data_IF_706234257180
#
_entry.id   IF_706234257180
#
_cell.length_a   1.000
_cell.length_b   1.000
_cell.length_c   1.000
_cell.angle_alpha   90.00
_cell.angle_beta   90.00
_cell.angle_gamma   90.00
#
_symmetry.space_group_name_H-M   'P 1'
#
loop_
_entity.id
_entity.type
_entity.pdbx_description
1 polymer ?
#
# COMPACT_ATOMS: atom_id res chain seq x y z
N UNK A 1 -20.19 -1.47 -21.42
CA UNK A 1 -19.67 -1.76 -22.66
C UNK A 1 -17.92 -1.32 -22.02
N UNK A 2 -17.31 -1.89 -22.04
CA UNK A 2 -16.22 -1.49 -21.21
C UNK A 2 -14.85 -1.72 -22.90
N UNK A 3 -14.52 -0.34 -23.36
CA UNK A 3 -13.64 -0.61 -24.52
C UNK A 3 -12.48 -1.76 -23.91
N UNK A 4 -11.68 -2.59 -24.79
CA UNK A 4 -10.65 -3.14 -24.61
C UNK A 4 -9.57 -1.70 -24.46
N UNK A 5 -8.62 -1.76 -24.11
CA UNK A 5 -7.60 -0.87 -24.23
C UNK A 5 -7.06 -0.94 -25.18
N UNK A 6 -6.32 -0.04 -25.89
CA UNK A 6 -5.76 -0.09 -27.34
C UNK A 6 -4.33 -0.74 -26.96
N UNK A 7 -3.97 -1.64 -27.84
CA UNK A 7 -2.82 -2.52 -28.34
C UNK A 7 -1.70 -1.66 -28.44
N UNK A 8 -1.53 -0.52 -28.41
CA UNK A 8 -0.78 0.76 -28.59
C UNK A 8 -0.12 1.66 -27.25
N UNK A 9 1.02 1.68 -26.69
CA UNK A 9 1.45 2.63 -26.43
C UNK A 9 0.96 4.38 -26.06
N UNK A 10 1.21 5.17 -25.22
CA UNK A 10 0.78 6.55 -25.19
C UNK A 10 1.13 7.10 -26.23
N UNK A 11 2.33 6.65 -27.47
CA UNK A 11 2.48 7.39 -28.60
C UNK A 11 1.86 6.64 -29.80
N UNK A 12 1.47 5.41 -29.75
CA UNK A 12 -0.05 5.51 -30.31
C UNK A 12 0.83 3.39 -31.34
N UNK A 13 2.25 3.64 -30.45
CA UNK A 13 3.14 2.39 -31.36
C UNK A 13 2.62 0.99 -30.89
N UNK A 14 2.69 -0.45 -30.89
CA UNK A 14 2.13 -1.67 -30.99
C UNK A 14 3.08 -1.83 -29.53
N UNK A 15 2.76 -2.95 -28.52
CA UNK A 15 3.21 -3.18 -27.25
C UNK A 15 4.24 -4.28 -27.68
N UNK A 16 5.68 -3.87 -27.31
CA UNK A 16 6.31 -5.19 -27.59
C UNK A 16 6.14 -6.14 -26.33
N UNK A 17 6.72 -7.45 -26.80
CA UNK A 17 6.07 -8.71 -26.00
C UNK A 17 6.16 -8.26 -23.94
N UNK A 18 7.82 -7.96 -23.49
CA UNK A 18 7.72 -7.16 -22.52
C UNK A 18 7.22 -5.76 -22.03
N UNK A 19 7.00 -5.33 -23.22
CA UNK A 19 6.12 -4.09 -22.47
C UNK A 19 4.43 -4.49 -22.40
N UNK A 20 3.84 -5.89 -22.61
CA UNK A 20 2.18 -6.19 -23.03
C UNK A 20 3.01 -7.08 -21.36
N UNK A 21 3.74 -7.36 -21.00
CA UNK A 21 3.88 -8.28 -19.45
C UNK A 21 3.89 -7.16 -18.67
N UNK A 22 4.83 -6.16 -18.65
CA UNK A 22 4.78 -4.82 -17.74
C UNK A 22 3.87 -4.28 -17.37
N UNK A 23 2.52 -4.20 -18.73
CA UNK A 23 1.41 -3.04 -18.82
C UNK A 23 0.38 -4.22 -18.09
N UNK A 24 0.54 -5.89 -18.41
CA UNK A 24 -0.43 -6.34 -17.78
C UNK A 24 -0.31 -6.15 -16.16
N UNK A 25 1.19 -6.72 -15.74
CA UNK A 25 1.58 -6.49 -14.58
C UNK A 25 0.72 -5.87 -13.61
N UNK A 26 1.12 -4.51 -13.81
CA UNK A 26 0.99 -3.33 -13.40
C UNK A 26 -0.60 -2.36 -13.20
N UNK A 27 -1.16 -3.13 -14.28
CA UNK A 27 -2.69 -2.90 -14.38
C UNK A 27 -3.59 -3.83 -13.14
N UNK A 28 -3.00 -5.17 -13.46
CA UNK A 28 -3.31 -6.25 -12.79
C UNK A 28 -3.01 -5.69 -11.14
N UNK A 29 -1.89 -5.23 -10.97
CA UNK A 29 -1.47 -5.20 -9.53
C UNK A 29 -1.87 -4.08 -8.46
N UNK A 30 -2.49 -2.69 -9.13
CA UNK A 30 -2.97 -1.45 -9.50
C UNK A 30 -4.67 -2.03 -9.27
N UNK A 31 -5.08 -3.08 -9.81
CA UNK A 31 -7.03 -3.58 -9.77
C UNK A 31 -7.03 -4.71 -8.24
N UNK A 32 -6.25 -4.94 -8.33
CA UNK A 32 -5.94 -5.89 -6.79
C UNK A 32 -5.62 -5.09 -5.90
N UNK A 33 -4.78 -4.61 -5.70
CA UNK A 33 -4.70 -3.14 -4.72
C UNK A 33 -5.41 -2.14 -4.63
N UNK A 34 -5.97 -1.76 -5.21
CA UNK A 34 -7.26 -1.00 -4.93
C UNK A 34 -8.58 -1.76 -4.46
N UNK A 35 -8.64 -2.68 -4.52
CA UNK A 35 -9.62 -3.91 -4.27
C UNK A 35 -10.44 -3.90 -5.65
N UNK A 36 -10.40 -3.40 -6.88
CA UNK A 36 -11.38 -3.37 -8.08
C UNK A 36 -11.42 -4.54 -8.35
N UNK A 37 -10.14 -5.65 -8.17
CA UNK A 37 -10.48 -7.13 -8.30
C UNK A 37 -10.31 -7.64 -6.96
N UNK A 38 -11.58 -7.89 -5.97
CA UNK A 38 -11.34 -8.43 -4.84
C UNK A 38 -11.11 -9.51 -4.68
N UNK A 39 -9.98 -9.58 -3.26
CA UNK A 39 -9.53 -11.08 -2.47
C UNK A 39 -10.68 -11.80 -2.75
N UNK A 40 -10.28 -13.38 -3.26
CA UNK A 40 -10.42 -14.65 -3.62
C UNK A 40 -11.08 -14.42 -4.76
N UNK A 41 -11.51 -13.25 -5.35
CA UNK A 41 -11.74 -13.28 -6.56
C UNK A 41 -10.98 -14.43 -7.64
N UNK A 42 -11.61 -15.30 -8.60
CA UNK A 42 -11.06 -15.66 -9.66
C UNK A 42 -10.43 -14.87 -10.81
N UNK A 43 -9.69 -15.19 -10.82
CA UNK A 43 -8.65 -15.13 -12.33
C UNK A 43 -8.82 -15.78 -13.57
N UNK A 44 -9.77 -15.60 -14.20
CA UNK A 44 -10.06 -16.27 -15.93
C UNK A 44 -8.85 -15.83 -16.47
N UNK A 45 -7.78 -16.25 -16.75
CA UNK A 45 -6.68 -15.99 -18.20
C UNK A 45 -7.46 -15.61 -19.24
N UNK A 46 -8.71 -16.29 -19.89
CA UNK A 46 -9.55 -15.86 -21.47
C UNK A 46 -9.61 -14.73 -21.02
N UNK A 47 -10.60 -14.31 -19.63
CA UNK A 47 -11.13 -13.15 -19.60
C UNK A 47 -10.19 -11.93 -19.25
N UNK A 48 -9.60 -12.12 -18.70
CA UNK A 48 -8.22 -11.20 -18.79
C UNK A 48 -7.62 -10.85 -19.98
N UNK A 49 -6.85 -11.76 -20.27
CA UNK A 49 -6.33 -11.81 -21.97
C UNK A 49 -7.14 -10.81 -22.78
N UNK A 50 -8.55 -11.21 -23.03
CA UNK A 50 -9.24 -10.51 -23.54
C UNK A 50 -9.48 -8.81 -23.08
N UNK A 51 -9.48 -8.58 -21.78
CA UNK A 51 -9.72 -7.81 -21.40
C UNK A 51 -8.65 -6.51 -21.88
N UNK A 52 -7.73 -7.14 -21.69
CA UNK A 52 -6.30 -6.53 -21.71
C UNK A 52 -5.86 -5.90 -23.17
N UNK A 53 -6.50 -7.05 -24.31
CA UNK A 53 -5.84 -6.88 -25.52
C UNK A 53 -4.63 -7.59 -25.59
N UNK A 54 -4.10 -8.28 -24.72
CA UNK A 54 -3.08 -9.25 -25.30
C UNK A 54 -3.56 -10.64 -25.32
N UNK A 55 -2.26 -11.20 -26.11
CA UNK A 55 -2.04 -12.88 -25.80
C UNK A 55 -1.99 -13.54 -24.41
N UNK A 56 -2.12 -14.73 -24.10
CA UNK A 56 -2.28 -15.87 -22.70
C UNK A 56 -0.59 -15.42 -22.23
N UNK A 57 0.60 -15.48 -23.02
CA UNK A 57 1.94 -15.52 -22.56
C UNK A 57 2.22 -14.79 -22.01
N UNK A 58 2.02 -13.32 -22.23
CA UNK A 58 2.37 -12.02 -21.61
C UNK A 58 1.30 -12.09 -20.29
N UNK A 59 0.41 -12.04 -20.51
CA UNK A 59 -0.39 -12.65 -19.18
C UNK A 59 -0.26 -13.53 -18.16
N UNK A 60 0.49 -14.48 -18.50
CA UNK A 60 0.83 -15.58 -17.79
C UNK A 60 2.15 -15.06 -17.23
N UNK A 61 2.78 -14.53 -17.81
CA UNK A 61 4.27 -13.95 -17.30
C UNK A 61 3.79 -12.52 -15.97
N UNK A 62 3.28 -11.96 -16.55
CA UNK A 62 2.64 -10.75 -15.62
C UNK A 62 2.27 -11.71 -14.34
N UNK A 63 0.80 -12.73 -14.41
CA UNK A 63 0.48 -13.43 -13.25
C UNK A 63 1.81 -14.34 -12.50
N UNK A 64 2.66 -14.82 -12.92
CA UNK A 64 3.36 -15.46 -12.15
C UNK A 64 4.69 -14.53 -11.64
N UNK A 65 4.86 -12.98 -12.07
CA UNK A 65 5.12 -12.01 -11.25
C UNK A 65 4.04 -11.64 -9.74
N UNK A 66 2.88 -11.34 -10.05
CA UNK A 66 1.77 -11.53 -9.25
C UNK A 66 1.90 -12.72 -8.13
N UNK A 67 1.97 -13.76 -8.57
CA UNK A 67 2.04 -14.73 -7.22
C UNK A 67 3.38 -14.52 -6.61
N UNK A 68 4.64 -14.20 -7.08
CA UNK A 68 5.78 -14.52 -6.43
C UNK A 68 5.67 -12.92 -5.07
N UNK A 69 4.76 -11.43 -6.00
CA UNK A 69 4.78 -10.84 -4.83
C UNK A 69 3.22 -11.72 -3.87
N UNK A 70 3.17 -12.57 -3.45
CA UNK A 70 1.76 -12.92 -3.06
C UNK A 70 0.45 -12.28 -3.35
N UNK A 71 0.46 -11.51 -4.47
CA UNK A 71 -0.97 -10.96 -4.49
C UNK A 71 -1.92 -12.10 -5.58
N UNK A 72 -1.49 -12.60 -5.99
CA UNK A 72 -2.15 -14.02 -6.75
C UNK A 72 -1.72 -15.23 -6.04
N UNK A 73 -2.46 -16.53 -5.87
CA UNK A 73 -2.40 -17.98 -5.11
C UNK A 73 -2.89 -18.40 -6.15
N UNK A 74 -2.63 -19.67 -6.42
CA UNK A 74 -2.69 -20.77 -7.16
C UNK A 74 -1.88 -21.13 -8.22
N UNK A 75 -2.49 -22.34 -9.48
CA UNK A 75 -1.61 -22.71 -9.99
C UNK A 75 -2.04 -22.51 -11.47
N UNK A 76 -1.47 -22.59 -12.92
CA UNK A 76 -1.90 -22.03 -13.82
C UNK A 76 -2.83 -23.16 -14.67
N UNK A 77 -2.62 -24.12 -14.16
CA UNK A 77 -3.62 -25.57 -14.61
C UNK A 77 -4.57 -25.60 -13.40
N UNK A 78 -4.98 -24.80 -12.49
CA UNK A 78 -6.01 -24.80 -11.24
C UNK A 78 -6.59 -23.44 -11.67
N UNK A 79 -7.35 -23.52 -10.50
CA UNK A 79 -8.28 -22.01 -10.20
C UNK A 79 -7.36 -20.57 -10.03
N UNK A 80 -6.77 -19.78 -10.32
CA UNK A 80 -5.63 -18.85 -9.52
C UNK A 80 -7.03 -18.01 -8.96
N UNK A 81 -6.37 -16.92 -8.18
CA UNK A 81 -7.25 -16.31 -7.03
C UNK A 81 -6.42 -15.20 -6.73
N UNK A 82 -7.10 -14.34 -6.47
CA UNK A 82 -6.48 -13.11 -5.68
C UNK A 82 -6.56 -13.41 -4.48
N UNK A 83 -5.34 -13.14 -3.59
CA UNK A 83 -5.13 -13.62 -2.34
C UNK A 83 -6.05 -13.02 -1.62
N UNK A 84 -6.46 -13.83 -0.16
CA UNK A 84 -7.86 -13.92 0.70
C UNK A 84 -6.58 -12.76 1.53
N UNK A 85 -7.45 -11.94 2.30
CA UNK A 85 -7.11 -11.01 3.68
C UNK A 85 -7.24 -12.00 4.55
N UNK A 86 -6.04 -12.12 5.18
CA UNK A 86 -5.89 -12.97 6.52
C UNK A 86 -4.91 -12.06 7.62
N UNK A 87 -5.95 -11.74 8.71
CA UNK A 87 -5.50 -10.92 9.51
C UNK A 87 -3.71 -11.66 10.59
N UNK A 88 -3.54 -12.76 10.19
CA UNK A 88 -2.79 -12.87 10.75
C UNK A 88 -1.06 -12.59 10.36
N UNK A 89 -1.88 -12.78 8.57
CA UNK A 89 -0.35 -12.06 7.61
C UNK A 89 -0.40 -10.87 7.55
N UNK A 90 -1.65 -10.02 7.77
CA UNK A 90 -1.52 -8.57 8.13
C UNK A 90 -0.78 -7.96 9.55
N UNK A 91 -0.71 -9.05 10.64
CA UNK A 91 -0.20 -8.89 12.13
C UNK A 91 1.81 -9.28 11.41
N UNK A 92 2.00 -10.00 10.72
CA UNK A 92 3.49 -10.27 10.27
C UNK A 92 3.74 -9.25 9.27
N UNK A 93 3.30 -8.47 8.53
CA UNK A 93 3.23 -6.96 7.66
C UNK A 93 3.57 -6.49 8.85
N UNK A 94 2.78 -5.83 9.90
CA UNK A 94 3.13 -4.84 10.55
C UNK A 94 4.02 -5.14 11.51
N UNK A 95 4.86 -6.07 12.08
CA UNK A 95 5.59 -6.43 12.96
C UNK A 95 6.83 -6.39 11.76
N UNK A 96 7.03 -6.78 10.69
CA UNK A 96 8.24 -6.07 9.74
C UNK A 96 8.27 -4.47 9.73
N UNK A 97 7.03 -4.45 9.63
CA UNK A 97 7.22 -2.17 9.22
C UNK A 97 7.68 -2.03 10.63
N UNK A 98 7.00 -2.12 11.70
CA UNK A 98 7.70 -1.86 13.05
C UNK A 98 9.19 -2.12 13.03
N UNK A 99 10.14 -3.32 12.78
CA UNK A 99 11.06 -3.30 12.61
C UNK A 99 12.39 -2.75 11.83
N UNK A 100 11.35 -2.42 10.31
CA UNK A 100 12.54 -1.57 9.10
C UNK A 100 12.09 -0.17 9.54
N UNK A 101 10.96 0.60 9.40
CA UNK A 101 10.56 1.70 9.52
C UNK A 101 11.48 2.76 10.31
N UNK A 102 11.74 2.17 11.81
CA UNK A 102 12.15 3.00 12.60
C UNK A 102 13.95 3.16 12.06
N UNK A 103 14.46 2.08 11.11
CA UNK A 103 15.64 2.00 11.02
C UNK A 103 15.49 3.14 9.82
N UNK A 104 14.40 2.61 9.04
CA UNK A 104 15.04 3.62 7.79
C UNK A 104 14.31 4.68 7.92
N UNK A 105 13.57 5.67 9.31
CA UNK A 105 13.25 6.69 9.10
C UNK A 105 15.00 7.46 10.25
N UNK A 106 15.63 6.62 10.86
CA UNK A 106 16.84 6.99 11.29
C UNK A 106 17.88 7.33 10.77
N UNK A 107 18.07 6.93 9.87
CA UNK A 107 19.28 6.92 7.97
C UNK A 107 18.60 7.83 7.38
N UNK A 108 17.12 8.87 7.36
CA UNK A 108 16.64 9.39 6.54
C UNK A 108 16.75 10.88 7.01
N UNK A 109 16.02 10.83 8.44
CA UNK A 109 15.53 12.23 8.33
C UNK A 109 16.77 13.19 8.89
N UNK A 110 17.99 12.33 9.33
CA UNK A 110 19.37 13.52 9.74
C UNK A 110 19.59 14.16 8.30
N UNK A 111 19.59 13.21 6.91
CA UNK A 111 19.65 13.56 5.82
C UNK A 111 19.11 14.08 4.43
N UNK A 112 17.97 14.38 5.02
CA UNK A 112 16.91 15.02 4.32
C UNK A 112 17.31 16.51 3.35
N UNK A 113 17.65 16.11 2.10
CA UNK A 113 17.35 17.47 1.37
C UNK A 113 16.33 18.24 1.64
N UNK A 114 16.60 19.72 0.91
CA UNK A 114 15.44 20.83 0.56
C UNK A 114 14.18 20.30 0.22
N UNK A 115 14.86 19.96 -1.38
CA UNK A 115 13.98 19.29 -1.88
C UNK A 115 12.67 18.23 -1.37
N UNK A 116 13.43 17.09 -0.97
CA UNK A 116 12.73 16.02 -0.24
C UNK A 116 12.06 16.60 1.38
N UNK A 117 12.48 17.59 2.17
CA UNK A 117 11.82 18.48 2.67
C UNK A 117 10.10 19.14 2.09
N UNK A 118 10.68 19.77 0.79
CA UNK A 118 9.13 20.32 0.02
C UNK A 118 8.63 19.21 -0.20
N UNK A 119 9.22 17.59 -0.91
CA UNK A 119 8.12 16.76 -1.15
C UNK A 119 7.45 16.37 -0.19
N UNK A 120 8.14 15.67 1.05
CA UNK A 120 7.35 15.56 1.97
C UNK A 120 5.89 16.46 2.70
N UNK A 121 6.38 17.93 2.47
CA UNK A 121 5.38 18.59 2.98
C UNK A 121 4.13 18.62 1.87
N UNK A 122 4.14 18.36 0.67
CA UNK A 122 3.42 18.26 -0.20
C UNK A 122 2.56 17.25 -0.33
N UNK A 123 3.14 16.27 -0.04
CA UNK A 123 2.63 14.99 -0.04
C UNK A 123 1.56 15.07 1.00
N UNK A 124 1.99 15.56 2.15
CA UNK A 124 0.86 15.86 3.31
C UNK A 124 -0.61 16.93 3.05
N UNK A 125 0.05 17.61 2.56
CA UNK A 125 -0.69 18.98 2.04
C UNK A 125 -2.09 18.64 0.97
N UNK A 126 -1.29 17.45 0.04
CA UNK A 126 -2.37 16.35 -0.89
C UNK A 126 -2.82 15.54 -0.30
N UNK A 127 -2.74 15.00 1.02
CA UNK A 127 -3.33 14.62 1.42
C UNK A 127 -4.77 15.02 2.31
N UNK A 128 -4.51 15.97 2.47
CA UNK A 128 -5.13 17.42 3.32
C UNK A 128 -6.53 17.62 2.20
N UNK A 129 -5.74 18.34 1.19
CA UNK A 129 -6.78 18.53 0.18
C UNK A 129 -7.66 17.05 -0.38
N UNK A 130 -7.05 15.79 -0.49
CA UNK A 130 -7.45 14.83 -0.76
C UNK A 130 -8.85 14.75 0.18
N UNK A 131 -8.12 14.49 1.19
CA UNK A 131 -9.59 14.24 2.76
C UNK A 131 -10.55 15.18 2.45
N UNK A 132 -10.57 17.07 2.22
CA UNK A 132 -11.75 17.56 2.07
C UNK A 132 -12.27 17.34 0.84
N UNK A 133 -11.75 16.59 -0.35
CA UNK A 133 -12.47 16.63 -1.65
C UNK A 133 -13.10 15.05 -1.51
N UNK A 134 -12.78 14.44 -0.53
CA UNK A 134 -13.21 12.90 -0.37
C UNK A 134 -12.48 12.15 -1.22
N UNK A 135 -11.79 12.10 -2.09
CA UNK A 135 -11.14 11.85 -3.05
C UNK A 135 -9.94 10.44 -2.50
N UNK A 136 -10.71 9.04 -2.48
CA UNK A 136 -9.96 7.95 -2.01
C UNK A 136 -8.41 8.28 -2.30
N UNK A 137 -8.79 7.97 -3.55
CA UNK A 137 -7.54 7.74 -4.64
C UNK A 137 -5.91 8.08 -4.71
N UNK A 138 -6.33 9.81 -4.68
CA UNK A 138 -5.17 11.48 -4.56
C UNK A 138 -4.81 10.64 -3.00
N UNK A 139 -5.53 10.74 -1.59
CA UNK A 139 -5.37 10.35 -0.67
C UNK A 139 -4.21 8.76 -0.60
N UNK A 140 -4.86 8.28 -1.33
CA UNK A 140 -3.91 6.98 -1.28
C UNK A 140 -2.12 7.09 -1.50
N UNK A 141 -2.94 7.59 -3.09
CA UNK A 141 -1.11 7.84 -3.61
C UNK A 141 -0.25 8.84 -2.49
N UNK A 142 -0.70 10.14 -2.18
CA UNK A 142 0.16 11.35 -1.38
C UNK A 142 0.55 10.19 0.31
N UNK A 143 -0.15 9.47 0.85
CA UNK A 143 0.15 9.03 1.92
C UNK A 143 0.86 7.92 2.05
N UNK A 144 0.70 6.97 0.40
CA UNK A 144 1.96 6.17 0.50
C UNK A 144 3.07 6.86 -0.10
N UNK A 145 3.33 7.65 -0.92
CA UNK A 145 4.46 8.75 -1.17
C UNK A 145 5.27 9.54 0.37
N UNK A 146 4.04 9.97 1.07
CA UNK A 146 4.55 10.48 2.46
C UNK A 146 5.74 9.33 3.19
N UNK A 147 5.22 8.12 3.77
CA UNK A 147 5.73 7.34 4.19
C UNK A 147 6.74 6.89 4.14
N UNK A 148 6.87 6.23 2.49
CA UNK A 148 8.03 5.69 1.96
C UNK A 148 9.34 7.22 1.86
N UNK A 149 8.51 8.11 1.49
CA UNK A 149 9.46 9.64 1.47
C UNK A 149 10.24 9.58 3.04
N UNK A 150 10.06 9.02 4.15
CA UNK A 150 10.69 9.80 5.38
C UNK A 150 11.47 8.16 5.44
N UNK A 151 11.40 7.41 4.65
CA UNK A 151 12.66 6.35 4.76
C UNK A 151 13.53 6.12 3.41
N UNK A 152 13.65 7.05 2.83
CA UNK A 152 14.04 7.48 1.37
C UNK A 152 15.51 6.98 0.94
N UNK A 153 16.01 7.10 1.97
CA UNK A 153 17.69 7.12 2.00
C UNK A 153 18.09 5.42 2.92
N UNK A 154 17.27 5.07 3.16
CA UNK A 154 17.34 3.85 3.90
C UNK A 154 17.85 2.60 3.11
N UNK A 155 18.48 2.67 1.85
CA UNK A 155 18.95 1.68 0.67
C UNK A 155 18.02 1.45 -0.15
N UNK A 156 18.15 0.75 -1.18
CA UNK A 156 17.21 -0.24 -2.17
C UNK A 156 16.33 -1.13 -1.75
N UNK A 157 17.55 -2.30 -0.87
CA UNK A 157 16.89 -3.21 -0.29
C UNK A 157 15.57 -2.93 0.93
N UNK A 158 16.03 -2.31 1.65
CA UNK A 158 15.11 -1.74 2.72
C UNK A 158 14.14 -0.87 2.05
N UNK A 159 13.93 0.20 1.14
CA UNK A 159 12.89 0.71 0.33
C UNK A 159 12.38 -0.35 -0.39
N UNK A 160 12.84 -1.39 -0.93
CA UNK A 160 11.70 -2.04 -2.02
C UNK A 160 11.20 -2.33 -0.69
N UNK A 161 11.41 -3.70 0.34
CA UNK A 161 10.75 -4.44 1.10
C UNK A 161 9.63 -3.56 1.88
N UNK A 162 10.07 -2.48 2.06
CA UNK A 162 9.20 -1.28 2.99
C UNK A 162 8.01 -0.85 2.12
N UNK A 163 8.22 -0.50 0.53
CA UNK A 163 7.56 -0.83 -0.69
C UNK A 163 6.36 -2.09 -0.43
N UNK A 164 7.10 -2.88 -1.16
CA UNK A 164 5.97 -4.41 -0.98
C UNK A 164 5.23 -4.31 0.85
N UNK A 165 5.84 -3.83 1.72
CA UNK A 165 4.93 -4.19 3.30
C UNK A 165 3.96 -3.09 3.23
N UNK A 166 3.66 -2.04 2.42
CA UNK A 166 3.22 -1.14 2.58
C UNK A 166 1.91 -1.15 1.71
N UNK A 167 2.13 -1.77 0.68
CA UNK A 167 1.32 -1.99 -0.92
C UNK A 167 0.37 -3.02 0.00
N UNK A 168 0.93 -4.44 0.65
CA UNK A 168 0.33 -5.48 1.33
C UNK A 168 -0.64 -4.82 2.03
N UNK A 169 -0.45 -4.05 3.07
CA UNK A 169 -1.26 -3.47 4.76
C UNK A 169 -1.92 -2.73 3.97
N UNK A 170 -1.84 -2.05 2.97
CA UNK A 170 -2.98 -1.16 2.45
C UNK A 170 -4.59 -1.61 1.96
N UNK A 171 -4.45 -2.85 1.18
CA UNK A 171 -5.56 -4.03 0.61
C UNK A 171 -6.06 -3.95 2.48
N UNK A 172 -5.69 -4.17 3.39
CA UNK A 172 -6.37 -4.34 4.57
C UNK A 172 -7.08 -3.05 5.52
N UNK A 173 -6.24 -1.96 5.26
CA UNK A 173 -6.74 -0.99 5.50
C UNK A 173 -8.03 -0.30 4.04
N UNK A 174 -7.99 -0.63 3.17
CA UNK A 174 -8.95 -0.74 2.32
C UNK A 174 -9.91 -1.27 2.69
N UNK A 175 -9.90 -2.72 2.77
CA UNK A 175 -10.70 -3.71 3.10
C UNK A 175 -11.34 -3.68 4.53
N UNK A 176 -10.76 -3.06 5.61
CA UNK A 176 -11.27 -2.91 7.02
C UNK A 176 -11.75 -1.59 7.34
N UNK A 177 -10.99 -0.11 7.05
CA UNK A 177 -11.38 0.76 7.32
C UNK A 177 -12.13 1.59 6.20
N UNK A 178 -12.49 1.52 4.97
CA UNK A 178 -12.84 1.97 3.96
C UNK A 178 -14.30 1.30 3.71
N UNK A 179 -14.10 -0.02 3.41
CA UNK A 179 -15.76 -0.45 3.03
C UNK A 179 -16.68 -0.75 4.05
N UNK A 180 -15.75 -1.24 5.33
CA UNK A 180 -17.08 -1.61 6.34
C UNK A 180 -17.93 -0.32 7.23
N UNK A 181 -17.93 1.21 6.35
CA UNK A 181 -18.78 2.25 6.86
C UNK A 181 -20.05 1.51 6.80
N UNK A 182 -21.42 1.67 7.65
CA UNK A 182 -22.19 1.22 7.80
C UNK A 182 -23.55 1.78 6.98
N UNK A 183 -22.94 2.96 6.53
CA UNK A 183 -24.06 3.08 5.00
C UNK A 183 -23.21 4.09 3.87
N UNK A 184 -22.21 4.10 3.70
CA UNK A 184 -21.44 4.73 2.10
C UNK A 184 -21.05 5.89 1.89
N UNK A 185 -21.69 6.94 3.11
CA UNK A 185 -21.77 8.32 3.16
C UNK A 185 -21.43 9.30 4.07
N UNK A 186 -20.66 8.93 5.09
CA UNK A 186 -20.46 10.04 6.09
C UNK A 186 -18.95 9.73 6.66
N UNK A 187 -19.11 8.93 7.46
CA UNK A 187 -17.74 7.72 8.23
C UNK A 187 -16.50 8.22 7.22
N UNK A 188 -16.73 8.14 5.89
CA UNK A 188 -14.85 8.39 4.92
C UNK A 188 -14.14 9.80 5.72
N UNK A 189 -14.97 10.96 5.72
CA UNK A 189 -14.35 12.24 5.60
C UNK A 189 -13.77 12.03 7.11
N UNK A 190 -14.64 11.33 8.27
CA UNK A 190 -13.63 11.59 9.54
C UNK A 190 -12.93 10.23 9.31
N UNK A 191 -12.73 9.30 9.04
CA UNK A 191 -12.06 8.26 9.23
C UNK A 191 -10.59 8.56 8.10
N UNK A 192 -10.75 9.57 7.29
CA UNK A 192 -10.00 10.42 6.87
C UNK A 192 -8.84 11.29 7.31
N UNK A 193 -9.97 12.00 8.09
CA UNK A 193 -9.64 13.96 8.60
C UNK A 193 -8.95 12.93 10.14
N UNK A 194 -8.81 12.05 10.72
CA UNK A 194 -8.36 11.66 12.12
C UNK A 194 -7.01 11.50 12.12
N UNK A 195 -6.48 10.87 11.03
CA UNK A 195 -5.00 10.71 10.51
C UNK A 195 -4.26 11.74 11.09
N UNK A 196 -4.74 12.97 10.50
CA UNK A 196 -3.84 14.27 9.34
C UNK A 196 -3.56 14.94 10.61
N UNK A 197 -3.92 15.21 11.86
CA UNK A 197 -3.14 15.64 12.85
C UNK A 197 -1.75 14.54 13.36
N UNK A 198 -1.92 13.32 13.13
CA UNK A 198 -0.24 12.30 13.13
C UNK A 198 0.25 12.47 12.35
N UNK A 199 0.10 12.45 11.06
CA UNK A 199 0.75 13.03 9.76
C UNK A 199 1.34 14.31 9.81
N UNK A 200 1.02 15.40 10.25
CA UNK A 200 1.37 16.65 10.74
C UNK A 200 2.67 16.48 11.51
N UNK A 201 1.99 15.69 12.97
CA UNK A 201 3.13 15.79 14.02
C UNK A 201 4.69 14.99 13.42
N UNK A 202 4.43 13.72 12.40
CA UNK A 202 5.25 12.88 12.29
C UNK A 202 6.35 13.96 10.86
N UNK A 203 5.39 15.16 10.18
CA UNK A 203 6.28 15.97 9.63
C UNK A 203 6.87 16.99 9.72
N UNK A 204 6.23 17.78 10.92
CA UNK A 204 7.00 18.76 11.94
C UNK A 204 8.38 18.01 12.43
N UNK A 205 8.48 16.66 13.24
CA UNK A 205 9.44 16.03 13.32
C UNK A 205 11.03 16.03 12.37
N UNK A 206 9.73 15.41 11.50
CA UNK A 206 10.96 15.29 10.06
C UNK A 206 11.49 16.45 9.54
N UNK A 207 10.72 17.58 9.76
CA UNK A 207 11.02 19.03 8.69
C UNK A 207 11.88 19.40 10.28
N UNK A 208 12.00 19.31 11.29
CA UNK A 208 13.22 19.55 12.21
C UNK A 208 14.21 18.69 12.15
N UNK A 209 14.32 17.84 11.09
CA UNK A 209 15.51 17.10 11.18
C UNK A 209 15.57 16.10 12.52
N UNK A 210 14.42 15.97 13.67
CA UNK A 210 14.65 14.86 15.10
C UNK A 210 14.12 13.50 14.47
N UNK A 211 15.41 12.87 14.33
CA UNK A 211 14.69 11.39 13.79
C UNK A 211 13.98 11.03 14.73
N UNK A 212 14.21 10.69 16.42
CA UNK A 212 13.99 9.92 17.63
C UNK A 212 11.47 10.61 17.43
N UNK A 213 11.85 11.79 17.52
CA UNK A 213 10.85 12.30 17.50
C UNK A 213 9.52 11.66 16.48
N UNK A 214 10.19 12.19 15.16
CA UNK A 214 9.67 11.45 13.89
C UNK A 214 9.50 9.55 14.08
N UNK A 215 10.52 8.93 14.42
CA UNK A 215 9.68 7.64 14.72
C UNK A 215 8.74 7.17 15.67
N UNK A 216 8.78 8.22 16.68
CA UNK A 216 8.23 7.60 17.85
C UNK A 216 6.66 8.41 17.51
N UNK A 217 6.40 9.08 16.42
CA UNK A 217 5.07 9.49 16.16
C UNK A 217 4.72 8.68 15.31
N UNK A 218 5.64 8.41 14.21
CA UNK A 218 5.49 6.79 13.05
C UNK A 218 4.88 5.60 13.94
N UNK A 219 5.45 5.35 14.86
CA UNK A 219 5.25 4.03 15.66
C UNK A 219 4.09 4.23 16.37
N UNK A 220 3.59 5.28 17.16
CA UNK A 220 2.15 5.48 17.37
C UNK A 220 1.16 6.00 16.14
N UNK A 221 1.57 5.89 14.99
CA UNK A 221 0.25 6.59 13.97
C UNK A 221 0.32 4.43 13.53
N UNK A 222 1.25 4.44 13.47
CA UNK A 222 0.84 2.36 12.99
C UNK A 222 0.56 1.66 13.95
N UNK A 223 0.10 1.66 15.12
CA UNK A 223 -0.30 1.44 16.15
C UNK A 223 -1.68 1.45 16.06
N UNK A 224 -2.02 2.86 15.85
CA UNK A 224 -3.62 3.07 15.67
C UNK A 224 -3.92 2.43 14.38
N UNK A 225 -3.70 2.34 13.25
CA UNK A 225 -3.87 1.62 12.26
C UNK A 225 -3.78 0.42 12.59
N UNK A 226 -3.09 -0.46 13.14
CA UNK A 226 -3.13 -1.67 13.62
C UNK A 226 -4.06 -1.70 14.61
N UNK A 227 -4.38 -1.39 15.70
CA UNK A 227 -5.81 -1.25 15.97
C UNK A 227 -6.75 -1.02 15.69
N UNK A 228 -6.95 -0.22 14.71
CA UNK A 228 -8.51 0.13 14.10
C UNK A 228 -8.32 -1.63 13.17
N UNK A 229 -7.83 -1.98 12.20
CA UNK A 229 -7.88 -2.51 11.57
C UNK A 229 -8.42 -4.03 12.53
N UNK A 230 -7.50 -4.45 13.73
CA UNK A 230 -8.36 -5.65 13.84
C UNK A 230 -9.13 -5.47 15.33
N UNK A 231 -10.13 -4.25 15.39
CA UNK A 231 -10.93 -4.22 16.07
C UNK A 231 -12.52 -4.32 14.95
N UNK A 232 -12.36 -3.45 13.59
CA UNK A 232 -12.80 -4.12 12.46
C UNK A 232 -13.73 -5.75 12.45
N UNK A 233 -12.90 -6.84 12.86
CA UNK A 233 -13.20 -7.66 12.63
C UNK A 233 -13.72 -8.51 14.16
N UNK A 234 -14.77 -9.50 13.51
CA UNK A 234 -15.78 -10.43 14.36
C UNK A 234 -15.56 -11.79 14.58
N UNK A 235 -15.13 -12.70 15.19
CA UNK A 235 -14.70 -11.59 16.66
C UNK A 235 -13.12 -11.15 16.59
N UNK A 236 -12.55 -10.08 16.93
CA UNK A 236 -11.18 -9.22 16.71
C UNK A 236 -10.12 -10.68 17.73
N UNK A 237 -9.32 -10.84 16.38
CA UNK A 237 -8.41 -11.47 17.05
C UNK A 237 -7.10 -10.88 17.49
N UNK A 238 -6.04 -11.42 18.00
CA UNK A 238 -4.96 -10.59 18.85
C UNK A 238 -4.00 -10.53 18.25
N UNK A 239 -3.12 -9.50 17.69
CA UNK A 239 -2.06 -9.32 17.03
C UNK A 239 -0.63 -9.43 17.95
N UNK A 240 0.02 -10.70 17.66
CA UNK A 240 0.67 -11.53 18.27
C UNK A 240 2.26 -11.00 17.72
N UNK A 241 2.43 -10.86 16.57
CA UNK A 241 4.02 -11.03 15.84
C UNK A 241 4.34 -9.06 16.33
N UNK A 242 3.36 -8.29 15.67
CA UNK A 242 3.43 -6.71 15.62
C UNK A 242 3.73 -6.73 17.31
N UNK A 243 3.02 -6.63 18.27
CA UNK A 243 3.21 -6.78 19.70
C UNK A 243 4.33 -7.02 20.43
N UNK A 244 5.27 -7.66 19.90
CA UNK A 244 6.81 -8.29 20.55
C UNK A 244 7.22 -7.66 19.38
N UNK A 245 7.29 -7.07 18.34
CA UNK A 245 8.43 -5.48 17.00
C UNK A 245 8.28 -4.56 18.13
N UNK A 246 6.63 -4.30 18.68
CA UNK A 246 6.45 -2.84 19.59
C UNK A 246 7.23 -3.09 20.77
N UNK A 247 7.45 -4.51 21.44
CA UNK A 247 8.15 -4.40 22.91
C UNK A 247 9.54 -4.04 22.28
N UNK A 248 10.42 -4.75 21.63
CA UNK A 248 11.61 -4.69 21.13
C UNK A 248 11.95 -3.09 20.67
N UNK A 249 10.91 -2.67 20.01
CA UNK A 249 11.24 -1.50 19.51
C UNK A 249 11.51 0.12 20.71
N UNK A 250 10.95 -0.37 21.52
CA UNK A 250 10.73 0.25 23.07
C UNK A 250 11.66 0.21 23.59
N UNK A 251 12.48 -0.60 23.30
CA UNK A 251 14.00 -0.90 24.42
C UNK A 251 15.12 -0.45 23.56
N UNK A 252 15.28 -0.29 22.93
CA UNK A 252 16.28 0.80 21.64
C UNK A 252 15.98 2.07 21.91
#
# INVERSE_FOLDING_TARGET
MSLAPPKVDLDGQPLRADDSVQFAHDLLRDDILTGTIAPGAVLSQVHLAARLGISRTPLREALRRLIAEGLVTGDFNRRMRVSELDLEDFDQIYAMRFALEPVGIQATIPMLTEQERSELTREVERMEAAAEAADREAFRSAHRAFHLGLTCRAGERIQGTLAELWDHSERYRLRYLHQNGPDGDGTTVELLRRPQVEHRAILDAALAGDAANCTAHQLAHMQHTLAAVFQEAAPPPVPRMSRIAIAESARG
#
